data_IF_467728093902
#
_entry.id   IF_467728093902
#
_cell.length_a   1.000
_cell.length_b   1.000
_cell.length_c   1.000
_cell.angle_alpha   90.00
_cell.angle_beta   90.00
_cell.angle_gamma   90.00
#
_symmetry.space_group_name_H-M   'P 1'
#
loop_
_entity.id
_entity.type
_entity.pdbx_description
1 polymer ?
#
# COMPACT_ATOMS: atom_id res chain seq x y z
N UNK A 1 5.54 -33.04 -25.87
CA UNK A 1 6.56 -31.27 -25.23
C UNK A 1 6.26 -29.76 -25.39
N UNK A 2 5.51 -28.86 -24.87
CA UNK A 2 5.41 -27.56 -25.15
C UNK A 2 4.82 -27.21 -23.65
N UNK A 3 5.63 -26.68 -23.31
CA UNK A 3 5.68 -25.93 -21.96
C UNK A 3 4.75 -24.89 -21.65
N UNK A 4 3.53 -24.82 -21.11
CA UNK A 4 2.40 -23.94 -20.64
C UNK A 4 3.71 -23.51 -19.26
N UNK A 5 4.84 -22.05 -19.72
CA UNK A 5 5.37 -21.61 -19.07
C UNK A 5 4.29 -20.43 -18.32
N UNK A 6 4.19 -20.51 -17.24
CA UNK A 6 3.40 -19.99 -16.80
C UNK A 6 3.56 -18.40 -17.20
N UNK A 7 4.03 -17.46 -17.26
CA UNK A 7 4.60 -15.99 -17.28
C UNK A 7 4.76 -16.07 -15.59
N UNK A 8 5.90 -16.03 -15.44
CA UNK A 8 6.72 -15.66 -13.56
C UNK A 8 6.34 -14.04 -13.83
N UNK A 9 5.72 -13.97 -12.08
CA UNK A 9 5.08 -12.60 -11.78
C UNK A 9 6.53 -11.71 -12.09
N UNK A 10 5.95 -10.77 -12.71
CA UNK A 10 6.96 -9.24 -13.07
C UNK A 10 6.56 -8.22 -12.02
N UNK A 11 7.26 -8.32 -10.75
CA UNK A 11 7.13 -7.24 -10.34
C UNK A 11 8.08 -5.63 -10.82
N UNK A 12 9.02 -5.93 -11.49
CA UNK A 12 9.49 -5.01 -12.37
C UNK A 12 8.81 -3.85 -13.62
N UNK A 13 7.29 -4.53 -13.63
CA UNK A 13 6.49 -4.28 -14.41
C UNK A 13 5.05 -2.83 -13.95
N UNK A 14 5.06 -2.22 -14.56
CA UNK A 14 3.69 -1.11 -14.32
C UNK A 14 2.25 -1.60 -14.54
N UNK A 15 1.46 -2.05 -13.80
CA UNK A 15 0.05 -1.70 -13.51
C UNK A 15 -0.64 -0.83 -14.38
N UNK A 16 -2.11 -0.87 -14.61
CA UNK A 16 -2.89 0.27 -14.59
C UNK A 16 -2.79 1.34 -13.52
N UNK A 17 -2.20 1.05 -12.36
CA UNK A 17 -2.13 1.59 -11.00
C UNK A 17 -1.04 2.87 -11.34
N UNK A 18 0.29 1.98 -11.54
CA UNK A 18 1.54 2.62 -11.60
C UNK A 18 1.95 2.90 -12.59
N UNK A 19 1.39 2.88 -13.81
CA UNK A 19 1.28 3.60 -15.48
C UNK A 19 1.58 5.44 -15.43
N UNK A 20 2.77 5.94 -15.41
CA UNK A 20 2.87 6.87 -15.43
C UNK A 20 2.29 7.57 -16.93
N UNK A 21 1.94 7.07 -17.48
CA UNK A 21 1.21 7.89 -18.89
C UNK A 21 2.07 8.63 -19.48
N UNK A 22 1.47 9.89 -19.79
CA UNK A 22 2.68 10.89 -20.33
C UNK A 22 3.89 11.11 -19.53
N UNK A 23 3.59 10.96 -18.27
CA UNK A 23 4.76 11.63 -17.08
C UNK A 23 5.64 10.52 -17.49
N UNK A 24 6.01 9.64 -17.73
CA UNK A 24 7.28 8.56 -17.46
C UNK A 24 8.57 9.43 -17.65
N UNK A 25 8.80 10.25 -18.41
CA UNK A 25 9.68 11.10 -18.83
C UNK A 25 10.26 11.86 -16.88
N UNK A 26 9.57 12.04 -16.14
CA UNK A 26 9.68 12.62 -14.67
C UNK A 26 10.10 11.57 -13.80
N UNK A 27 9.68 10.45 -14.19
CA UNK A 27 9.98 8.78 -13.21
C UNK A 27 11.32 8.37 -13.76
N UNK A 28 11.48 8.81 -15.20
CA UNK A 28 12.98 8.50 -15.83
C UNK A 28 14.36 9.19 -15.05
N UNK A 29 13.67 10.27 -14.83
CA UNK A 29 15.01 11.71 -13.84
C UNK A 29 14.75 11.11 -12.68
N UNK A 30 14.64 9.71 -11.80
CA UNK A 30 14.82 9.61 -10.53
C UNK A 30 15.72 9.03 -10.78
N UNK A 31 16.65 8.24 -9.47
CA UNK A 31 17.65 7.77 -9.40
C UNK A 31 17.09 6.47 -8.38
N UNK A 32 17.11 5.35 -8.77
CA UNK A 32 16.23 4.39 -8.38
C UNK A 32 16.87 3.54 -7.10
N UNK A 33 17.31 4.26 -6.54
CA UNK A 33 17.81 4.04 -4.79
C UNK A 33 16.56 4.62 -3.76
N UNK A 34 16.72 4.06 -2.15
CA UNK A 34 15.84 4.58 -1.51
C UNK A 34 15.47 6.13 -1.27
N UNK A 35 16.73 6.84 -1.06
CA UNK A 35 16.64 8.18 -0.87
C UNK A 35 16.02 9.17 -1.54
N UNK A 36 16.51 9.24 -2.82
CA UNK A 36 15.96 9.49 -4.33
C UNK A 36 14.52 9.36 -4.46
N UNK A 37 14.22 7.51 -4.42
CA UNK A 37 12.47 7.85 -4.53
C UNK A 37 11.97 8.39 -3.91
N UNK A 38 12.30 8.04 -2.20
CA UNK A 38 11.91 8.37 -1.14
C UNK A 38 11.17 9.88 -0.74
N UNK A 39 12.50 10.86 -1.46
CA UNK A 39 12.23 12.38 -1.18
C UNK A 39 11.79 12.66 -2.43
N UNK A 40 11.61 11.75 -3.57
CA UNK A 40 10.72 12.14 -4.67
C UNK A 40 9.36 11.97 -4.70
N UNK A 41 8.72 10.71 -3.47
CA UNK A 41 7.44 10.55 -3.00
C UNK A 41 6.95 11.56 -2.05
N UNK A 42 8.32 11.87 -1.08
CA UNK A 42 7.74 12.97 -0.10
C UNK A 42 7.52 14.58 -0.33
N UNK A 43 7.99 14.85 -1.80
CA UNK A 43 8.03 16.37 -2.29
C UNK A 43 6.78 16.11 -3.52
N UNK A 44 6.25 15.74 -3.56
CA UNK A 44 5.55 15.10 -4.64
C UNK A 44 3.76 14.83 -3.86
N UNK A 45 3.54 14.31 -2.51
CA UNK A 45 2.61 13.75 -2.01
C UNK A 45 2.90 14.33 -0.38
N UNK A 46 2.02 14.74 0.34
CA UNK A 46 1.52 15.17 1.35
C UNK A 46 0.42 14.13 2.40
N UNK A 47 0.99 13.60 3.32
CA UNK A 47 0.18 12.70 4.15
C UNK A 47 -1.19 13.52 4.47
N UNK A 48 -2.70 13.06 4.09
CA UNK A 48 -3.48 14.51 4.49
C UNK A 48 -4.27 14.35 5.80
N UNK A 49 -3.77 13.24 6.89
CA UNK A 49 -3.87 13.28 8.12
C UNK A 49 -2.73 14.02 8.81
N UNK A 50 -1.67 14.01 8.54
CA UNK A 50 -0.56 14.24 8.87
C UNK A 50 -0.61 16.01 8.98
N UNK A 51 -0.68 15.79 7.80
CA UNK A 51 -0.58 17.79 7.66
C UNK A 51 -2.00 18.42 7.88
N UNK A 52 -3.04 17.50 8.26
CA UNK A 52 -4.23 18.56 8.27
C UNK A 52 -4.87 19.39 8.44
N UNK A 53 -4.03 20.09 9.39
CA UNK A 53 -4.14 21.85 9.62
C UNK A 53 -3.78 22.62 9.01
N UNK A 54 -2.52 22.36 7.73
CA UNK A 54 -1.75 23.26 7.11
C UNK A 54 -2.70 23.16 5.74
N UNK A 55 -3.16 21.92 5.47
CA UNK A 55 -3.44 21.79 3.92
C UNK A 55 -4.47 22.65 3.45
N UNK A 56 -5.10 23.22 2.07
CA UNK A 56 -6.36 23.30 1.83
C UNK A 56 -7.38 22.37 1.92
N UNK A 57 -8.32 23.22 2.39
CA UNK A 57 -9.79 22.24 1.76
C UNK A 57 -10.12 21.92 0.55
N UNK A 58 -9.90 23.00 -0.35
CA UNK A 58 -9.70 22.49 -1.86
C UNK A 58 -9.23 21.68 -2.70
N UNK A 59 -8.51 20.97 -1.77
CA UNK A 59 -7.77 19.90 -2.69
C UNK A 59 -7.97 18.48 -1.88
N UNK A 60 -8.90 18.33 -1.30
CA UNK A 60 -9.08 17.45 -0.02
C UNK A 60 -9.32 15.95 -1.37
N UNK A 61 -10.09 16.78 -2.38
CA UNK A 61 -10.52 15.66 -3.38
C UNK A 61 -9.14 14.83 -4.26
N UNK A 62 -8.19 14.89 -4.07
CA UNK A 62 -6.53 14.74 -4.66
C UNK A 62 -6.41 13.23 -3.90
N UNK A 63 -7.14 12.48 -2.54
CA UNK A 63 -6.78 11.42 -2.06
C UNK A 63 -7.62 10.73 -2.86
N UNK A 64 -8.27 11.17 -3.22
CA UNK A 64 -9.39 9.71 -4.33
C UNK A 64 -8.35 9.57 -5.87
N UNK A 65 -7.03 9.82 -5.84
CA UNK A 65 -6.22 9.56 -7.26
C UNK A 65 -5.52 8.40 -6.91
N UNK A 66 -6.66 7.67 -7.13
CA UNK A 66 -6.15 6.09 -6.89
C UNK A 66 -4.77 5.59 -8.00
N UNK A 67 -4.58 6.61 -8.87
CA UNK A 67 -4.03 6.05 -10.46
C UNK A 67 -2.86 6.60 -10.36
N UNK A 68 -0.98 6.48 -10.20
CA UNK A 68 -0.57 7.40 -10.26
C UNK A 68 -1.26 8.59 -11.95
N UNK A 69 -0.66 7.90 -12.48
CA UNK A 69 -1.25 9.04 -13.78
C UNK A 69 -2.09 10.11 -13.34
N UNK A 70 -3.48 9.80 -12.41
CA UNK A 70 -3.98 10.93 -12.04
C UNK A 70 -3.32 11.82 -10.87
N UNK A 71 -2.10 11.26 -9.84
CA UNK A 71 -1.48 11.87 -8.95
C UNK A 71 -0.45 12.52 -9.93
N UNK A 72 0.46 12.14 -10.75
CA UNK A 72 0.90 12.64 -11.50
C UNK A 72 0.36 14.45 -12.20
N UNK A 73 -0.66 13.80 -12.86
CA UNK A 73 -1.65 15.18 -13.44
C UNK A 73 -2.34 16.15 -12.72
N UNK A 74 -2.67 15.77 -11.53
CA UNK A 74 -2.77 16.84 -10.07
C UNK A 74 -1.49 18.01 -10.14
N UNK A 75 -0.54 17.02 -9.84
CA UNK A 75 1.40 17.63 -9.59
C UNK A 75 1.76 18.51 -10.69
N UNK A 76 1.49 17.54 -11.83
CA UNK A 76 2.03 18.38 -13.34
C UNK A 76 1.08 19.65 -13.46
N UNK A 77 -0.02 19.76 -12.90
CA UNK A 77 -1.21 20.82 -13.18
C UNK A 77 -0.88 21.83 -12.06
N UNK A 78 -0.41 21.78 -11.26
CA UNK A 78 0.50 23.02 -10.30
C UNK A 78 1.42 23.76 -10.43
N UNK A 79 2.27 22.76 -11.02
CA UNK A 79 3.57 22.64 -10.91
C UNK A 79 4.68 22.91 -12.49
N UNK A 80 4.30 21.87 -12.91
CA UNK A 80 4.75 21.75 -13.97
C UNK A 80 6.14 21.35 -14.31
N UNK A 81 7.10 21.30 -13.50
CA UNK A 81 8.54 20.88 -12.83
C UNK A 81 8.74 19.27 -12.60
N UNK A 82 10.39 19.08 -13.01
CA UNK A 82 10.49 17.55 -12.16
C UNK A 82 10.23 17.18 -10.65
N UNK A 83 10.31 16.00 -10.45
CA UNK A 83 9.21 15.39 -9.38
C UNK A 83 10.74 16.05 -8.44
N UNK A 84 12.16 16.34 -8.63
CA UNK A 84 12.97 16.59 -7.18
C UNK A 84 13.06 18.19 -7.05
N UNK A 85 12.13 18.81 -8.13
CA UNK A 85 11.95 20.03 -8.00
C UNK A 85 11.25 20.75 -6.62
N UNK A 86 11.24 21.57 -5.70
CA UNK A 86 10.62 21.52 -4.28
C UNK A 86 9.18 21.78 -4.50
N UNK A 87 8.34 21.37 -4.14
CA UNK A 87 7.33 21.80 -3.34
C UNK A 87 6.66 22.09 -1.96
N UNK A 88 5.80 23.62 -2.36
CA UNK A 88 5.36 23.73 -0.79
C UNK A 88 4.59 22.83 -0.52
N UNK A 89 4.34 22.70 0.76
CA UNK A 89 3.78 21.53 1.48
C UNK A 89 2.15 21.89 0.70
N UNK A 90 1.52 22.72 1.33
CA UNK A 90 0.27 23.29 0.98
C UNK A 90 -0.21 23.20 -0.42
N UNK A 91 0.71 22.95 -1.18
CA UNK A 91 0.52 22.74 -2.82
C UNK A 91 1.01 21.22 -3.41
N UNK A 92 1.72 20.39 -2.11
CA UNK A 92 1.90 19.24 -2.89
C UNK A 92 0.27 18.53 -2.97
N UNK A 93 0.23 17.26 -3.48
CA UNK A 93 -0.69 16.38 -3.74
C UNK A 93 -1.19 15.83 -2.76
N UNK A 94 -2.45 15.86 -2.09
CA UNK A 94 -2.72 15.34 -1.05
C UNK A 94 -2.93 13.73 -1.06
N UNK A 95 -2.42 12.83 -0.28
CA UNK A 95 -2.74 11.73 -0.02
C UNK A 95 -1.91 10.70 0.87
N UNK A 96 -2.29 9.73 1.35
CA UNK A 96 -1.53 9.06 2.42
C UNK A 96 -0.10 7.87 1.89
N UNK A 97 0.12 7.26 3.13
CA UNK A 97 1.21 6.38 2.53
C UNK A 97 1.39 5.16 1.93
N UNK A 98 0.37 4.94 1.19
CA UNK A 98 -0.04 4.51 0.05
C UNK A 98 0.48 4.99 -1.60
N UNK A 99 0.26 6.08 -1.60
CA UNK A 99 0.41 7.21 -2.46
C UNK A 99 1.83 7.36 -2.72
N UNK A 100 2.70 7.54 -1.66
CA UNK A 100 3.99 7.54 -1.66
C UNK A 100 5.09 6.64 -1.69
N UNK A 101 4.01 5.43 -1.29
CA UNK A 101 4.15 3.60 -1.77
C UNK A 101 4.31 3.85 -3.27
N UNK A 102 3.19 4.19 -3.71
CA UNK A 102 2.92 3.68 -4.67
C UNK A 102 3.75 4.61 -6.07
N UNK A 103 4.10 5.98 -5.80
CA UNK A 103 5.20 6.58 -6.48
C UNK A 103 6.07 6.14 -6.48
N UNK A 104 6.95 5.25 -5.46
CA UNK A 104 8.65 5.18 -4.99
C UNK A 104 8.47 3.84 -5.81
N UNK A 105 7.72 2.59 -5.74
CA UNK A 105 7.49 1.68 -6.55
C UNK A 105 7.33 1.71 -8.04
N UNK A 106 6.94 3.02 -8.79
CA UNK A 106 6.45 3.10 -9.76
C UNK A 106 7.72 3.60 -10.55
N UNK A 107 8.76 4.43 -9.57
CA UNK A 107 9.97 4.98 -9.72
C UNK A 107 10.25 3.63 -10.23
N UNK A 108 11.09 2.68 -9.37
CA UNK A 108 11.69 1.70 -9.24
C UNK A 108 11.07 0.48 -10.29
N UNK A 109 9.92 0.30 -10.77
CA UNK A 109 9.55 -0.39 -11.76
C UNK A 109 9.66 0.02 -13.20
N UNK A 110 9.89 1.46 -13.26
CA UNK A 110 10.21 2.25 -14.38
C UNK A 110 11.79 1.95 -14.58
N UNK A 111 12.36 1.95 -13.80
CA UNK A 111 13.91 1.70 -14.17
C UNK A 111 14.32 0.13 -13.79
N UNK A 112 13.33 -0.63 -14.01
CA UNK A 112 13.19 -2.41 -14.36
C UNK A 112 13.54 -2.74 -12.55
N UNK A 113 13.66 -2.02 -11.99
CA UNK A 113 13.69 -2.72 -10.68
C UNK A 113 12.37 -3.52 -10.11
N UNK A 114 12.16 -4.94 -9.44
CA UNK A 114 10.93 -5.30 -9.08
C UNK A 114 11.14 -4.77 -7.60
N UNK A 115 9.33 -3.91 -7.29
CA UNK A 115 8.85 -3.23 -6.25
C UNK A 115 7.80 -3.72 -5.56
N UNK A 116 7.39 -3.55 -4.74
CA UNK A 116 5.45 -4.06 -4.46
C UNK A 116 5.20 -3.34 -3.03
N UNK A 117 4.08 -2.46 -3.26
CA UNK A 117 3.81 -2.17 -1.73
C UNK A 117 3.35 -3.21 -0.45
N UNK A 118 3.68 -2.95 0.35
CA UNK A 118 3.14 -3.42 1.62
C UNK A 118 2.46 -3.34 2.47
N UNK A 119 0.93 -3.44 3.12
CA UNK A 119 0.34 -3.35 3.64
C UNK A 119 0.61 -3.96 5.41
N UNK A 120 -0.01 -2.97 6.32
CA UNK A 120 0.49 -4.03 7.66
C UNK A 120 0.12 -2.17 8.61
N UNK A 121 0.91 -2.89 9.61
CA UNK A 121 0.96 -1.76 10.76
C UNK A 121 2.26 -0.91 11.42
N UNK A 122 2.68 0.24 11.71
CA UNK A 122 3.42 1.05 11.93
C UNK A 122 3.67 0.73 13.43
N UNK A 123 3.98 -0.32 13.87
CA UNK A 123 4.46 0.30 15.62
C UNK A 123 4.98 1.24 16.07
N UNK A 124 5.76 2.04 15.09
CA UNK A 124 7.10 3.12 15.49
C UNK A 124 6.38 4.17 15.30
N UNK A 125 5.12 4.77 15.26
CA UNK A 125 4.22 5.89 14.77
C UNK A 125 3.63 6.33 16.13
N UNK A 126 3.73 5.16 16.97
CA UNK A 126 2.62 5.64 18.08
C UNK A 126 2.83 4.42 19.03
N UNK A 127 3.77 4.66 20.52
CA UNK A 127 3.91 3.60 21.48
C UNK A 127 3.05 2.58 21.78
N UNK A 128 1.47 2.97 21.87
CA UNK A 128 0.68 2.20 22.44
C UNK A 128 -0.40 1.72 21.42
N UNK A 129 -0.20 2.29 20.05
CA UNK A 129 -1.36 1.85 18.85
C UNK A 129 -0.58 1.30 17.75
N UNK A 130 -1.03 0.88 16.86
CA UNK A 130 -0.47 0.06 15.80
C UNK A 130 -1.14 1.03 14.65
N UNK A 131 -0.65 2.17 13.59
CA UNK A 131 -1.12 2.61 12.95
C UNK A 131 -1.12 1.99 11.32
N UNK A 132 -2.27 1.66 10.74
CA UNK A 132 -2.58 1.32 9.47
C UNK A 132 -1.59 1.77 8.79
N UNK A 133 -0.93 1.10 7.58
CA UNK A 133 0.58 1.52 7.18
C UNK A 133 0.73 1.30 5.95
N UNK A 134 1.54 1.44 4.86
CA UNK A 134 1.72 0.70 3.61
C UNK A 134 2.72 1.54 3.33
N UNK A 135 4.24 0.41 3.42
CA UNK A 135 5.39 0.40 2.60
C UNK A 135 6.03 -0.21 2.04
N UNK A 136 6.90 -0.17 1.50
CA UNK A 136 7.73 -0.26 -0.27
C UNK A 136 8.38 -1.53 0.07
N UNK A 137 8.77 -2.51 -0.79
CA UNK A 137 9.62 -3.74 -0.88
C UNK A 137 10.11 -3.44 -2.06
N UNK A 138 11.09 -3.60 -2.75
CA UNK A 138 12.07 -4.02 -3.50
C UNK A 138 13.40 -5.17 -3.69
N UNK A 139 13.65 -5.32 -4.61
CA UNK A 139 14.93 -5.99 -4.94
C UNK A 139 16.17 -4.95 -5.51
N UNK A 140 16.10 -4.59 -4.36
CA UNK A 140 17.03 -3.40 -5.14
C UNK A 140 18.53 -3.67 -5.26
N UNK A 141 19.42 -3.45 -6.47
CA UNK A 141 20.66 -3.90 -7.17
C UNK A 141 21.84 -4.37 -6.35
N UNK A 142 21.99 -3.39 -5.48
CA UNK A 142 22.81 -3.46 -4.55
C UNK A 142 22.49 -4.33 -3.45
N UNK A 143 21.62 -5.33 -3.36
CA UNK A 143 20.67 -5.70 -2.33
C UNK A 143 21.31 -7.56 -1.88
N UNK A 144 21.83 -7.50 -3.22
CA UNK A 144 22.53 -9.23 -3.42
C UNK A 144 20.95 -9.92 -3.89
N UNK A 145 19.89 -9.19 -4.22
CA UNK A 145 18.82 -9.95 -5.04
C UNK A 145 17.59 -10.62 -3.55
N UNK A 146 17.93 -9.57 -2.71
CA UNK A 146 16.66 -9.94 -1.13
C UNK A 146 15.65 -8.51 -1.48
N UNK A 147 14.73 -8.44 -1.00
CA UNK A 147 13.83 -7.76 -0.93
C UNK A 147 14.70 -6.65 0.35
N UNK A 148 14.22 -5.77 0.13
CA UNK A 148 14.61 -4.71 0.82
C UNK A 148 13.23 -3.51 1.36
N UNK A 149 12.98 -3.44 2.72
CA UNK A 149 11.85 -3.14 3.25
C UNK A 149 11.65 -1.34 3.60
N UNK A 150 11.42 -0.98 2.81
CA UNK A 150 11.17 0.88 3.75
C UNK A 150 10.32 2.24 3.44
N UNK A 151 10.21 2.79 4.20
CA UNK A 151 8.90 3.60 4.50
C UNK A 151 9.70 5.01 3.75
N UNK A 152 8.78 5.48 2.68
CA UNK A 152 9.07 5.89 1.74
C UNK A 152 8.53 7.93 2.72
N UNK A 153 7.64 7.71 3.74
CA UNK A 153 7.43 8.41 4.49
C UNK A 153 8.53 9.28 5.19
N UNK A 154 9.59 8.27 5.71
CA UNK A 154 10.46 8.93 6.61
C UNK A 154 12.09 9.53 6.25
N UNK A 155 12.02 10.61 6.83
CA UNK A 155 13.50 11.19 6.21
C UNK A 155 14.52 10.52 7.21
N UNK A 156 14.85 9.88 8.16
CA UNK A 156 15.28 8.91 9.37
C UNK A 156 14.69 8.83 10.23
N UNK A 157 15.52 8.22 10.97
CA UNK A 157 14.90 7.10 12.25
C UNK A 157 13.52 7.72 12.90
N UNK A 158 12.66 7.10 13.36
CA UNK A 158 11.74 7.11 13.89
C UNK A 158 11.36 6.32 14.47
N UNK A 159 10.12 6.91 15.87
CA UNK A 159 10.24 5.91 17.03
C UNK A 159 11.33 4.85 17.26
N UNK A 160 10.67 3.34 17.71
CA UNK A 160 11.41 2.47 17.79
C UNK A 160 12.13 2.12 16.08
N UNK A 161 12.06 2.55 15.29
CA UNK A 161 12.37 2.19 13.45
C UNK A 161 13.70 3.41 13.38
N UNK A 162 14.90 2.60 14.21
CA UNK A 162 16.24 2.97 13.68
C UNK A 162 16.37 3.00 11.89
N UNK A 163 16.58 2.27 11.10
CA UNK A 163 16.71 2.00 10.02
C UNK A 163 15.25 2.12 8.95
N UNK A 164 14.61 3.20 8.66
CA UNK A 164 13.50 3.28 8.05
C UNK A 164 14.02 2.92 6.24
N UNK A 165 15.40 2.87 5.77
CA UNK A 165 15.57 2.59 4.65
C UNK A 165 15.93 1.18 4.60
N UNK A 166 16.40 0.41 5.30
CA UNK A 166 16.16 -1.40 5.22
C UNK A 166 15.17 -1.94 6.96
N UNK A 167 14.08 -1.42 6.80
CA UNK A 167 13.02 -1.94 8.02
C UNK A 167 13.75 -3.71 8.03
N UNK A 168 13.29 -4.44 9.38
CA UNK A 168 13.64 -5.73 9.66
C UNK A 168 12.91 -6.00 9.61
N UNK A 169 11.88 -7.55 8.95
CA UNK A 169 10.99 -8.52 8.68
C UNK A 169 10.56 -9.25 10.01
N UNK A 170 9.40 -10.01 9.49
CA UNK A 170 8.78 -10.11 10.98
C UNK A 170 7.52 -10.15 11.64
N UNK A 171 7.05 -10.80 13.00
CA UNK A 171 5.86 -10.23 13.76
C UNK A 171 6.33 -9.61 14.31
N UNK A 172 7.73 -9.46 14.62
CA UNK A 172 8.34 -8.60 15.85
C UNK A 172 8.45 -7.06 15.50
N UNK A 173 8.75 -7.27 13.67
CA UNK A 173 9.35 -5.92 13.50
C UNK A 173 8.40 -4.97 14.00
N UNK A 174 8.64 -3.58 13.57
CA UNK A 174 8.42 -2.15 14.06
C UNK A 174 7.00 -2.24 13.07
N UNK A 175 7.06 -2.87 11.88
CA UNK A 175 6.26 -2.70 10.85
C UNK A 175 5.86 -4.47 10.83
N UNK A 176 5.13 -5.15 11.46
CA UNK A 176 4.46 -6.36 11.17
C UNK A 176 3.25 -6.62 10.01
N UNK A 177 3.18 -6.66 8.83
CA UNK A 177 2.43 -6.82 7.81
C UNK A 177 0.92 -7.87 8.12
N UNK A 178 -0.04 -7.36 7.40
CA UNK A 178 -1.08 -7.53 7.97
C UNK A 178 -1.92 -8.87 7.92
N UNK A 179 -1.04 -9.76 7.43
CA UNK A 179 -0.64 -11.22 7.36
C UNK A 179 -0.26 -11.64 8.60
N UNK A 180 0.91 -11.17 9.12
CA UNK A 180 1.53 -11.43 10.37
C UNK A 180 0.85 -11.03 11.93
N UNK A 181 0.31 -10.31 11.61
CA UNK A 181 -0.84 -9.45 12.82
C UNK A 181 -2.05 -10.45 12.75
N UNK A 182 -2.60 -10.46 11.81
CA UNK A 182 -4.17 -11.51 12.03
C UNK A 182 -3.46 -12.91 12.71
N UNK A 183 -2.21 -13.52 11.88
CA UNK A 183 -1.78 -14.94 12.73
C UNK A 183 -1.71 -14.60 14.22
N UNK A 184 -1.03 -13.72 14.28
CA UNK A 184 -0.64 -13.40 16.06
C UNK A 184 -1.87 -12.85 17.04
N UNK A 185 -3.19 -12.48 15.89
CA UNK A 185 -4.52 -12.26 16.90
C UNK A 185 -5.01 -13.65 17.23
N UNK A 186 -5.16 -14.29 15.65
CA UNK A 186 -5.96 -15.45 15.87
C UNK A 186 -4.70 -16.94 16.66
N UNK A 187 -3.52 -16.62 17.10
CA UNK A 187 -2.85 -17.57 18.07
C UNK A 187 -3.44 -16.77 19.26
N UNK A 188 -3.80 -16.00 19.77
CA UNK A 188 -3.70 -15.19 21.24
C UNK A 188 -2.58 -14.25 21.33
N UNK A 189 -2.06 -14.42 20.94
CA UNK A 189 -0.59 -13.72 21.20
C UNK A 189 -0.73 -11.82 21.07
N UNK A 190 -1.94 -11.54 20.18
CA UNK A 190 -1.76 -9.75 20.02
C UNK A 190 -3.39 -9.38 20.29
N UNK A 191 -3.27 -8.39 20.97
CA UNK A 191 -4.43 -7.76 21.19
C UNK A 191 -5.38 -7.24 19.74
N UNK A 192 -6.04 -7.68 18.61
CA UNK A 192 -6.33 -6.82 17.49
C UNK A 192 -6.94 -5.42 18.13
N UNK A 193 -7.53 -4.76 18.91
CA UNK A 193 -7.76 -3.61 19.48
C UNK A 193 -6.86 -2.41 18.67
N UNK A 194 -5.85 -2.78 19.40
CA UNK A 194 -4.04 -1.86 19.17
C UNK A 194 -3.98 -1.50 17.78
N UNK A 195 -5.19 -2.25 16.93
CA UNK A 195 -4.79 -2.40 15.42
C UNK A 195 -5.39 -1.52 14.10
N UNK A 196 -5.09 -0.12 13.87
CA UNK A 196 -6.21 0.61 13.30
C UNK A 196 -5.63 2.12 12.11
N UNK A 197 -6.79 2.95 12.25
CA UNK A 197 -6.04 3.67 11.94
C UNK A 197 -5.84 4.87 13.08
N UNK A 198 -6.22 5.25 13.86
CA UNK A 198 -6.09 5.76 14.75
C UNK A 198 -6.32 5.69 16.66
N UNK A 199 -5.74 5.83 17.66
CA UNK A 199 -6.61 5.24 18.69
C UNK A 199 -7.61 5.71 19.11
N UNK A 200 -8.10 6.80 18.53
CA UNK A 200 -9.41 7.20 18.91
C UNK A 200 -10.33 7.43 18.13
N UNK A 201 -10.23 6.31 16.58
CA UNK A 201 -10.71 6.29 15.55
C UNK A 201 -11.57 4.50 16.13
N UNK A 202 -12.77 4.17 15.76
CA UNK A 202 -13.23 2.81 15.92
C UNK A 202 -12.84 1.92 14.28
N UNK A 203 -12.34 2.90 13.38
CA UNK A 203 -11.86 2.13 12.41
C UNK A 203 -10.51 1.18 12.59
N UNK A 204 -10.70 -0.20 13.67
CA UNK A 204 -9.45 -1.00 14.03
C UNK A 204 -10.41 -2.60 14.40
N UNK A 205 -9.42 -3.16 14.56
CA UNK A 205 -9.76 -4.35 15.38
C UNK A 205 -9.60 -5.40 13.83
N UNK A 206 -10.57 -6.78 14.59
CA UNK A 206 -10.22 -8.02 13.69
C UNK A 206 -10.53 -7.80 12.24
N UNK A 207 -12.06 -6.84 12.05
CA UNK A 207 -12.03 -6.88 10.67
C UNK A 207 -11.64 -5.97 9.46
N UNK A 208 -10.86 -5.13 10.24
CA UNK A 208 -9.59 -4.35 9.94
C UNK A 208 -8.76 -5.08 9.30
N UNK A 209 -8.02 -5.55 10.00
CA UNK A 209 -6.62 -6.48 10.28
C UNK A 209 -7.49 -7.48 8.86
N UNK A 210 -8.44 -7.90 8.94
CA UNK A 210 -8.82 -9.25 7.37
C UNK A 210 -8.80 -8.24 6.39
N UNK A 211 -9.38 -6.86 6.38
CA UNK A 211 -9.21 -6.30 5.26
C UNK A 211 -8.03 -5.93 4.63
N UNK A 212 -6.95 -5.49 5.78
CA UNK A 212 -5.87 -5.41 5.07
C UNK A 212 -4.83 -6.93 4.91
N UNK A 213 -4.99 -7.58 5.28
CA UNK A 213 -4.30 -9.04 5.09
C UNK A 213 -5.16 -8.66 2.97
N UNK A 214 -6.03 -8.77 2.70
CA UNK A 214 -6.94 -8.87 1.57
C UNK A 214 -6.07 -7.95 0.83
N UNK A 215 -6.00 -6.35 1.35
CA UNK A 215 -5.24 -5.22 0.75
C UNK A 215 -3.77 -5.36 0.57
N UNK A 216 -2.87 -6.19 1.18
CA UNK A 216 -1.65 -6.89 1.20
C UNK A 216 -1.67 -7.90 0.03
N UNK A 217 -2.37 -8.73 0.17
CA UNK A 217 -2.31 -9.40 -1.59
C UNK A 217 -2.83 -8.96 -2.59
N UNK A 218 -3.82 -7.87 -2.64
CA UNK A 218 -3.81 -7.26 -3.89
C UNK A 218 -2.63 -6.01 -3.93
N UNK A 219 -2.04 -5.66 -3.19
CA UNK A 219 -0.49 -5.02 -3.71
C UNK A 219 0.25 -5.53 -4.07
N UNK A 220 0.72 -6.83 -3.33
CA UNK A 220 1.57 -7.97 -4.04
C UNK A 220 1.21 -8.27 -5.42
N UNK A 221 -0.10 -8.23 -5.89
CA UNK A 221 -0.54 -8.32 -7.27
C UNK A 221 -0.55 -7.55 -7.87
N UNK A 222 0.21 -5.79 -7.40
CA UNK A 222 0.22 -4.30 -8.07
C UNK A 222 -1.29 -4.06 -8.57
N UNK A 223 -1.95 -4.46 -7.78
CA UNK A 223 -3.39 -4.02 -7.53
C UNK A 223 -3.93 -2.71 -6.26
N UNK A 224 -2.91 -1.81 -6.81
CA UNK A 224 -2.36 -0.80 -5.42
C UNK A 224 -4.08 0.13 -5.51
N UNK A 225 -4.94 -0.76 -4.45
CA UNK A 225 -6.30 0.40 -4.17
C UNK A 225 -6.27 1.27 -3.20
N UNK A 226 -7.22 2.19 -3.15
CA UNK A 226 -7.48 3.33 -1.95
C UNK A 226 -7.42 2.52 -0.45
N UNK A 227 -7.13 3.22 0.31
CA UNK A 227 -6.99 2.02 1.38
C UNK A 227 -8.56 2.16 2.11
N UNK A 228 -9.16 2.59 1.55
CA UNK A 228 -10.78 2.90 2.19
C UNK A 228 -11.86 2.45 0.34
N UNK A 229 -11.06 1.88 -0.45
CA UNK A 229 -12.03 1.14 -1.27
C UNK A 229 -12.19 0.05 -0.87
N UNK A 230 -14.16 -0.58 -0.72
CA UNK A 230 -14.25 -1.71 -0.64
C UNK A 230 -14.72 -2.77 -1.47
N UNK A 231 -14.50 -4.34 -1.88
CA UNK A 231 -14.57 -4.88 -2.86
C UNK A 231 -14.68 -6.13 -2.10
N UNK A 232 -15.25 -7.04 -3.14
CA UNK A 232 -15.33 -8.92 -3.27
C UNK A 232 -15.69 -9.49 -1.36
N UNK A 233 -14.35 -10.04 -0.37
CA UNK A 233 -14.64 -10.40 0.81
C UNK A 233 -14.16 -9.68 1.86
N UNK A 234 -14.15 -8.59 1.58
CA UNK A 234 -13.93 -7.63 2.76
C UNK A 234 -14.80 -7.49 3.92
N UNK A 235 -14.58 -7.39 5.09
CA UNK A 235 -15.19 -7.59 6.59
C UNK A 235 -16.18 -6.34 6.75
N UNK A 236 -16.80 -6.15 6.77
CA UNK A 236 -18.07 -5.16 7.44
C UNK A 236 -17.12 -4.65 9.14
N UNK A 237 -17.78 -3.65 9.29
CA UNK A 237 -16.92 -2.98 10.66
C UNK A 237 -18.33 -3.60 11.63
N UNK A 238 -19.60 -3.59 11.48
CA UNK A 238 -20.49 -4.39 12.10
C UNK A 238 -20.64 -5.88 11.86
N UNK A 239 -20.34 -6.64 13.87
CA UNK A 239 -20.65 -7.79 14.14
C UNK A 239 -19.49 -8.60 13.70
N UNK A 240 -19.37 -9.62 14.39
CA UNK A 240 -18.29 -10.94 14.38
C UNK A 240 -18.34 -10.99 12.96
N UNK A 241 -17.21 -11.67 12.55
CA UNK A 241 -16.62 -12.45 11.44
C UNK A 241 -17.01 -13.40 10.95
N UNK A 242 -17.81 -13.66 10.14
CA UNK A 242 -18.38 -15.23 9.59
C UNK A 242 -17.11 -16.23 9.48
N UNK A 243 -17.33 -17.48 10.13
CA UNK A 243 -16.83 -18.52 10.05
C UNK A 243 -15.49 -18.79 9.01
N UNK A 244 -16.53 -18.85 8.09
CA UNK A 244 -15.72 -18.67 6.54
C UNK A 244 -15.03 -17.76 6.23
N UNK A 245 -15.28 -16.87 6.20
CA UNK A 245 -14.68 -15.96 6.20
C UNK A 245 -13.05 -15.56 6.99
N UNK A 246 -13.39 -15.96 8.15
CA UNK A 246 -11.78 -16.51 9.04
C UNK A 246 -11.93 -17.58 8.85
N UNK A 247 -12.01 -18.54 8.34
CA UNK A 247 -10.96 -19.78 7.18
C UNK A 247 -10.34 -19.22 6.13
N UNK A 248 -10.83 -18.51 5.54
CA UNK A 248 -10.50 -17.96 4.21
C UNK A 248 -9.08 -17.29 4.82
N UNK A 249 -9.23 -15.95 5.53
CA UNK A 249 -8.22 -15.20 6.11
C UNK A 249 -7.49 -16.17 6.62
N UNK A 250 -7.42 -16.92 7.21
CA UNK A 250 -6.58 -17.85 8.02
C UNK A 250 -5.77 -19.00 7.11
N UNK A 251 -5.97 -19.59 5.87
CA UNK A 251 -5.54 -19.83 4.65
C UNK A 251 -4.80 -18.66 3.46
N UNK A 252 -5.17 -17.44 3.54
CA UNK A 252 -4.41 -16.26 2.89
C UNK A 252 -3.41 -16.13 3.63
N UNK A 253 -3.52 -15.43 4.84
CA UNK A 253 -2.28 -15.02 6.10
C UNK A 253 -1.10 -16.44 5.85
N UNK A 254 -1.95 -17.74 6.24
CA UNK A 254 -0.51 -18.71 5.80
C UNK A 254 0.08 -18.88 4.88
N UNK A 255 -0.58 -18.33 3.61
CA UNK A 255 -0.32 -18.76 2.18
C UNK A 255 0.64 -17.46 2.01
N UNK A 256 0.53 -16.15 2.44
CA UNK A 256 1.07 -14.55 1.93
C UNK A 256 2.48 -15.01 2.94
N UNK A 257 2.51 -15.43 4.20
CA UNK A 257 3.60 -15.88 5.07
C UNK A 257 4.63 -16.77 4.59
N UNK A 258 4.29 -17.94 4.08
CA UNK A 258 4.75 -18.64 3.53
C UNK A 258 5.71 -18.50 2.16
N UNK A 259 4.52 -17.58 1.30
CA UNK A 259 5.35 -16.87 -0.10
C UNK A 259 6.83 -15.94 0.14
N UNK A 260 6.52 -14.81 1.33
CA UNK A 260 7.46 -14.24 1.78
C UNK A 260 8.61 -14.95 2.78
N UNK A 261 8.26 -16.49 3.23
CA UNK A 261 9.48 -16.80 3.39
C UNK A 261 10.08 -17.89 2.20
N UNK A 262 9.37 -17.67 1.03
CA UNK A 262 10.12 -18.21 -0.60
C UNK A 262 9.88 -19.28 -1.02
N UNK A 263 8.69 -19.89 -0.05
CA UNK A 263 7.90 -20.94 -0.32
C UNK A 263 6.84 -20.97 -2.15
N UNK A 264 7.37 -21.17 -3.07
CA UNK A 264 6.91 -21.49 -4.23
C UNK A 264 5.60 -22.08 -4.32
N UNK A 265 5.20 -23.05 -3.70
CA UNK A 265 4.18 -23.38 -3.75
C UNK A 265 3.01 -22.91 -3.06
N UNK A 266 3.44 -21.96 -1.69
CA UNK A 266 2.43 -20.58 -1.25
C UNK A 266 2.60 -19.66 -2.02
N UNK A 267 3.39 -19.05 -2.78
CA UNK A 267 2.97 -18.15 -3.60
C UNK A 267 2.47 -18.69 -4.84
N UNK A 268 2.64 -19.86 -5.73
CA UNK A 268 1.49 -20.13 -6.70
C UNK A 268 -0.18 -20.34 -6.51
N UNK A 269 -0.31 -20.55 -4.96
CA UNK A 269 -1.46 -21.24 -4.34
C UNK A 269 -2.00 -20.30 -4.46
N UNK A 270 -1.16 -18.77 -3.33
CA UNK A 270 -1.57 -17.53 -3.11
C UNK A 270 -2.22 -16.60 -4.15
N UNK A 271 -1.63 -16.88 -5.72
CA UNK A 271 -1.97 -16.11 -6.92
C UNK A 271 -3.01 -16.73 -7.64
N UNK A 272 -3.08 -18.05 -7.03
CA UNK A 272 -4.28 -18.91 -7.96
C UNK A 272 -5.63 -18.06 -7.13
N UNK A 273 -5.25 -18.34 -5.56
CA UNK A 273 -6.70 -17.52 -4.90
C UNK A 273 -7.11 -16.23 -5.19
N UNK A 274 -5.97 -15.64 -5.19
CA UNK A 274 -6.08 -13.89 -5.41
C UNK A 274 -6.75 -13.92 -6.73
N UNK A 275 -6.52 -14.42 -7.99
CA UNK A 275 -7.26 -14.38 -9.59
C UNK A 275 -8.61 -14.93 -9.21
N UNK A 276 -9.13 -16.20 -8.54
CA UNK A 276 -10.16 -16.50 -8.92
C UNK A 276 -11.07 -16.30 -8.17
N UNK A 277 -10.83 -15.40 -6.60
CA UNK A 277 -11.43 -14.89 -5.39
C UNK A 277 -11.42 -13.73 -5.04
N UNK A 278 -10.15 -13.38 -5.05
CA UNK A 278 -10.07 -11.88 -4.11
C UNK A 278 -9.69 -10.43 -4.85
N UNK A 279 -9.47 -11.01 -6.24
CA UNK A 279 -9.43 -9.60 -7.33
C UNK A 279 -10.60 -8.84 -7.19
N UNK A 280 -10.43 -7.93 -7.11
CA UNK A 280 -11.50 -6.91 -7.61
C UNK A 280 -11.99 -6.96 -8.76
N UNK A 281 -13.56 -6.96 -8.39
CA UNK A 281 -14.21 -6.93 -9.71
C UNK A 281 -13.79 -5.63 -10.46
N UNK A 282 -14.55 -5.80 -11.45
CA UNK A 282 -14.64 -4.21 -12.53
C UNK A 282 -14.85 -2.75 -11.24
N UNK A 283 -15.45 -3.05 -10.17
CA UNK A 283 -16.22 -2.10 -9.89
C UNK A 283 -16.00 -2.43 -8.15
N UNK A 284 -15.91 -1.12 -7.30
CA UNK A 284 -15.48 -1.12 -5.48
C UNK A 284 -16.32 -0.03 -5.42
N UNK A 285 -16.64 -0.12 -3.75
CA UNK A 285 -17.04 0.67 -3.00
C UNK A 285 -16.29 1.39 -2.29
N UNK A 286 -16.14 3.12 -2.66
CA UNK A 286 -15.17 4.07 -2.54
C UNK A 286 -16.19 4.83 -0.88
N UNK A 287 -15.33 4.63 -0.07
CA UNK A 287 -15.59 5.32 0.62
C UNK A 287 -15.12 7.47 0.72
N UNK A 288 -15.70 7.51 1.96
CA UNK A 288 -14.74 9.26 1.53
C UNK A 288 -14.24 9.52 3.30
N UNK A 289 -12.41 9.38 3.78
CA UNK A 289 -12.63 9.43 4.85
C UNK A 289 -12.21 11.51 5.07
N UNK A 290 -13.03 11.95 4.55
CA UNK A 290 -13.26 13.65 4.97
C UNK A 290 -14.64 13.72 4.88
N UNK A 291 -15.20 12.71 4.20
CA UNK A 291 -17.17 12.55 5.06
C UNK A 291 -17.73 11.09 4.94
N UNK A 292 -16.95 10.78 6.83
CA UNK A 292 -17.45 9.30 7.09
C UNK A 292 -18.81 8.57 6.99
N UNK A 293 -19.70 9.81 7.15
CA UNK A 293 -20.85 9.23 7.42
C UNK A 293 -21.88 9.52 6.31
N UNK A 294 -21.30 9.38 4.55
CA UNK A 294 -21.79 10.09 3.11
C UNK A 294 -21.44 8.33 2.98
N UNK A 295 -22.64 8.07 2.32
CA UNK A 295 -22.99 6.37 1.90
C UNK A 295 -21.68 5.54 0.51
N UNK A 296 -20.84 5.01 0.40
CA UNK A 296 -20.25 4.62 -0.13
C UNK A 296 -20.36 5.22 -1.95
N UNK A 297 -19.59 5.58 -2.48
CA UNK A 297 -19.47 5.68 -3.92
C UNK A 297 -18.71 4.54 -4.45
N UNK A 298 -20.28 4.14 -5.58
CA UNK A 298 -19.99 2.82 -6.48
C UNK A 298 -18.75 3.52 -7.60
N UNK A 299 -17.61 2.83 -7.70
CA UNK A 299 -16.76 3.34 -8.76
C UNK A 299 -16.19 2.12 -9.61
N UNK A 300 -16.16 2.76 -10.78
CA UNK A 300 -15.55 1.81 -11.67
C UNK A 300 -13.44 1.52 -11.55
N UNK A 301 -13.13 0.35 -11.62
CA UNK A 301 -11.83 0.39 -11.52
C UNK A 301 -11.39 0.57 -13.14
N UNK A 302 -11.28 1.75 -13.46
CA UNK A 302 -10.88 2.45 -14.77
C UNK A 302 -10.00 3.29 -14.68
N UNK A 303 -8.45 3.53 -15.23
CA UNK A 303 -7.96 3.82 -15.11
C UNK A 303 -8.04 5.28 -16.09
N UNK A 304 -8.70 5.17 -17.07
CA UNK A 304 -9.08 6.14 -18.23
C UNK A 304 -9.29 7.53 -17.91
N UNK A 305 -9.10 8.53 -18.44
CA UNK A 305 -9.25 9.78 -17.62
C UNK A 305 -10.82 10.09 -18.15
N UNK A 306 -11.80 10.79 -16.84
CA UNK A 306 -12.74 11.13 -17.31
C UNK A 306 -12.76 12.36 -18.26
#
# INVERSE_FOLDING_TARGET
MNTHQKAAFRADQHTAYSDPGPWGHLLAAIDPDVESVSAAARNVIVHYREAMADLPTHTREDIHGRWLVRILARDQARHGVGLAEHRELTQRVQGCCRDHTLLACAVLRHQGVAARGRVGFARYLNPDFCHDHVVVEARLPDAGGRWVRFDPELTGPHGSLETPTDMPVGPESPFPTAAEVWRGWRAGDLDAQVFGVSPDSPVRGPWFIQNYVLRDVAHRHRDELLLWDFWGEMATPDGPLPAELVALTDRVAALTVGADAGDPAAEAELTALYTSRLRPGPMVLRLDPFAPQAPPVREALDPTPD
#
